data_IF_470253250309
#
_entry.id   IF_470253250309
#
_cell.length_a   1.000
_cell.length_b   1.000
_cell.length_c   1.000
_cell.angle_alpha   90.00
_cell.angle_beta   90.00
_cell.angle_gamma   90.00
#
_symmetry.space_group_name_H-M   'P 1'
#
loop_
_entity.id
_entity.type
_entity.pdbx_description
1 polymer ?
#
# COMPACT_ATOMS: atom_id res chain seq x y z
N UNK A 1 17.53 14.61 -36.64
CA UNK A 1 16.48 14.17 -35.88
C UNK A 1 16.92 14.99 -34.27
N UNK A 2 16.41 15.44 -33.84
CA UNK A 2 16.88 15.69 -32.56
C UNK A 2 15.95 15.37 -31.47
N UNK A 3 16.60 14.50 -31.16
CA UNK A 3 15.83 13.86 -29.63
C UNK A 3 15.67 14.72 -28.77
N UNK A 4 14.38 15.56 -28.15
CA UNK A 4 14.39 16.36 -27.10
C UNK A 4 14.19 15.02 -25.67
N UNK A 5 15.44 15.17 -25.23
CA UNK A 5 15.46 14.12 -24.03
C UNK A 5 14.17 15.55 -23.34
N UNK A 6 13.02 15.10 -22.85
CA UNK A 6 12.57 15.45 -21.76
C UNK A 6 13.26 15.55 -20.34
N UNK A 7 13.23 16.53 -19.97
CA UNK A 7 13.80 16.53 -18.62
C UNK A 7 12.96 16.74 -17.53
N UNK A 8 12.90 14.62 -17.48
CA UNK A 8 11.91 14.62 -16.49
C UNK A 8 12.07 15.20 -15.29
N UNK A 9 11.39 16.26 -14.96
CA UNK A 9 11.12 17.19 -13.62
C UNK A 9 11.61 16.06 -12.11
N UNK A 10 12.26 15.45 -11.79
CA UNK A 10 12.59 14.88 -10.60
C UNK A 10 11.79 15.33 -9.59
N UNK A 11 10.97 15.09 -9.40
CA UNK A 11 9.85 15.25 -8.22
C UNK A 11 10.49 15.57 -6.61
N UNK A 12 10.71 16.67 -6.15
CA UNK A 12 10.93 17.12 -5.61
C UNK A 12 10.51 16.15 -4.24
N UNK A 13 9.10 15.77 -4.12
CA UNK A 13 9.24 14.71 -3.20
C UNK A 13 9.96 13.65 -3.01
N UNK A 14 10.36 12.86 -3.91
CA UNK A 14 11.13 12.04 -4.00
C UNK A 14 12.56 12.05 -3.46
N UNK A 15 12.57 13.13 -3.90
CA UNK A 15 14.47 13.48 -3.47
C UNK A 15 14.46 14.38 -2.26
N UNK A 16 13.20 13.85 -1.31
CA UNK A 16 12.90 13.96 0.32
C UNK A 16 14.06 13.26 1.02
N UNK A 17 14.30 13.41 2.19
CA UNK A 17 15.23 12.30 3.13
C UNK A 17 13.40 11.74 3.45
N UNK A 18 14.10 10.36 3.73
CA UNK A 18 12.90 9.09 4.12
C UNK A 18 11.99 9.97 5.73
N UNK A 19 12.46 10.60 6.47
CA UNK A 19 11.89 10.84 7.83
C UNK A 19 11.04 12.49 7.64
N UNK A 20 11.44 13.02 6.60
CA UNK A 20 10.77 13.86 6.06
C UNK A 20 9.37 13.57 5.12
N UNK A 21 9.60 12.61 5.01
CA UNK A 21 8.30 11.44 3.73
C UNK A 21 7.53 10.97 5.03
N UNK A 22 8.39 10.63 5.97
CA UNK A 22 7.46 10.17 7.05
C UNK A 22 6.65 11.43 7.79
N UNK A 23 7.26 12.37 7.94
CA UNK A 23 6.37 13.23 8.92
C UNK A 23 5.08 13.80 8.37
N UNK A 24 5.64 13.95 6.68
CA UNK A 24 4.14 13.95 5.67
C UNK A 24 3.37 13.41 6.28
N UNK A 25 3.39 12.24 6.02
CA UNK A 25 2.80 10.76 6.13
C UNK A 25 1.93 10.95 7.52
N UNK A 26 2.65 11.23 8.51
CA UNK A 26 1.75 11.54 9.43
C UNK A 26 1.20 12.36 10.01
N UNK A 27 1.73 13.74 9.32
CA UNK A 27 0.86 15.09 9.34
C UNK A 27 -0.57 15.11 8.16
N UNK A 28 -0.68 13.82 7.39
CA UNK A 28 -1.94 13.61 6.58
C UNK A 28 -2.72 12.74 7.75
N UNK A 29 -3.74 13.66 8.01
CA UNK A 29 -4.75 12.76 9.14
C UNK A 29 -5.57 11.49 8.26
N UNK A 30 -6.11 12.00 7.08
CA UNK A 30 -6.81 11.03 6.65
C UNK A 30 -6.12 9.85 5.89
N UNK A 31 -6.56 8.32 6.32
CA UNK A 31 -6.24 7.16 5.46
C UNK A 31 -5.90 7.11 4.39
N UNK A 32 -7.18 7.69 3.48
CA UNK A 32 -7.10 7.80 2.00
C UNK A 32 -6.38 8.44 1.45
N UNK A 33 -6.00 9.87 2.03
CA UNK A 33 -5.06 10.58 1.19
C UNK A 33 -3.76 10.19 1.76
N UNK A 34 -2.94 9.23 2.76
CA UNK A 34 -2.28 8.46 3.45
C UNK A 34 -2.10 7.59 2.00
N UNK A 35 -2.61 6.62 1.80
CA UNK A 35 -2.88 5.78 0.85
C UNK A 35 -2.62 6.23 -1.21
N UNK A 36 -2.98 7.35 -0.94
CA UNK A 36 -2.82 8.23 -2.10
C UNK A 36 -1.51 8.73 -2.66
N UNK A 37 -0.79 9.30 -1.42
CA UNK A 37 0.37 9.73 -0.96
C UNK A 37 1.38 8.79 -1.09
N UNK A 38 1.32 7.38 -0.65
CA UNK A 38 1.90 6.59 -0.57
C UNK A 38 2.00 5.60 -2.34
N UNK A 39 0.76 5.67 -3.21
CA UNK A 39 0.60 5.08 -4.40
C UNK A 39 1.10 6.33 -5.54
N UNK A 40 1.57 6.92 -5.35
CA UNK A 40 2.08 7.95 -6.33
C UNK A 40 3.07 7.93 -7.28
N UNK A 41 4.19 7.09 -6.58
CA UNK A 41 5.30 6.64 -7.68
C UNK A 41 5.72 4.90 -6.81
N UNK A 42 6.09 4.47 -7.36
CA UNK A 42 6.87 3.04 -6.95
C UNK A 42 7.38 3.38 -5.81
N UNK A 43 8.73 4.45 -5.59
CA UNK A 43 9.80 4.69 -4.66
C UNK A 43 8.70 5.13 -3.17
N UNK A 44 7.42 5.72 -3.40
CA UNK A 44 6.84 6.49 -2.03
C UNK A 44 6.02 5.06 -1.85
N UNK A 45 5.68 4.23 -2.66
CA UNK A 45 4.92 3.01 -2.55
C UNK A 45 5.81 2.11 -1.54
N UNK A 46 7.25 1.87 -2.43
CA UNK A 46 7.91 1.36 -1.48
C UNK A 46 8.29 1.51 0.10
N UNK A 47 8.58 2.74 0.47
CA UNK A 47 8.79 3.95 1.41
C UNK A 47 7.46 3.44 2.59
N UNK A 48 6.46 4.20 2.08
CA UNK A 48 5.34 4.86 3.04
C UNK A 48 4.45 3.43 3.19
N UNK A 49 4.16 2.80 2.26
CA UNK A 49 3.26 1.69 2.51
C UNK A 49 3.38 1.20 3.60
N UNK A 50 4.50 0.19 4.33
CA UNK A 50 4.55 -0.42 5.67
C UNK A 50 3.78 0.55 7.13
N UNK A 51 4.28 1.79 6.55
CA UNK A 51 3.54 3.07 7.60
C UNK A 51 2.58 3.61 7.48
N UNK A 52 1.76 3.34 6.85
CA UNK A 52 0.28 3.86 6.36
C UNK A 52 -0.45 1.85 6.91
N UNK A 53 -0.14 0.85 6.72
CA UNK A 53 -0.69 -0.09 6.92
C UNK A 53 0.00 -0.63 8.38
N UNK A 54 0.76 -0.40 8.85
CA UNK A 54 0.98 -0.53 10.33
C UNK A 54 0.37 0.41 11.20
N UNK A 55 0.06 1.60 11.25
CA UNK A 55 -1.25 2.86 11.73
C UNK A 55 -2.32 1.76 12.08
N UNK A 56 -2.91 1.73 10.32
CA UNK A 56 -3.99 1.32 9.96
C UNK A 56 -4.00 -0.43 10.80
N UNK A 57 -3.39 -1.13 10.66
CA UNK A 57 -3.35 -2.59 11.22
C UNK A 57 -3.56 -2.45 12.77
N UNK A 58 -3.21 -1.40 13.25
CA UNK A 58 -3.52 -1.43 14.72
C UNK A 58 -5.19 -0.85 14.70
N UNK A 59 -4.99 0.39 14.11
CA UNK A 59 -6.49 1.00 13.92
C UNK A 59 -8.13 -0.13 13.63
N UNK A 60 -7.76 -0.54 12.76
CA UNK A 60 -8.54 -0.90 11.63
C UNK A 60 -8.47 -2.96 11.87
N UNK A 61 -7.88 -3.75 12.47
CA UNK A 61 -7.40 -4.73 12.39
C UNK A 61 -7.02 -5.32 10.86
N UNK A 62 -5.80 -4.94 10.49
CA UNK A 62 -5.39 -5.03 9.26
C UNK A 62 -6.34 -5.64 7.96
N UNK A 63 -8.19 -5.18 8.26
CA UNK A 63 -8.82 -5.18 7.21
C UNK A 63 -8.43 -4.33 5.77
N UNK A 64 -7.94 -3.42 5.67
CA UNK A 64 -7.21 -2.98 4.46
C UNK A 64 -6.32 -3.66 3.53
N UNK A 65 -5.14 -4.52 4.56
CA UNK A 65 -4.75 -5.31 3.77
C UNK A 65 -5.47 -6.59 2.96
N UNK A 66 -6.15 -6.97 3.64
CA UNK A 66 -7.30 -8.10 3.08
C UNK A 66 -8.20 -7.26 1.50
N UNK A 67 -8.66 -6.12 1.76
CA UNK A 67 -9.16 -5.11 0.89
C UNK A 67 -7.66 -4.72 -0.22
N UNK A 68 -6.98 -4.89 -0.27
CA UNK A 68 -6.09 -4.76 -1.37
C UNK A 68 -5.69 -6.19 -2.06
N UNK A 69 -5.23 -7.23 -0.79
CA UNK A 69 -5.58 -8.63 -1.56
C UNK A 69 -6.74 -9.29 -2.45
N UNK A 70 -7.66 -8.53 -1.75
CA UNK A 70 -9.11 -8.67 -2.80
C UNK A 70 -8.78 -7.86 -4.63
N UNK A 71 -8.27 -6.75 -4.09
CA UNK A 71 -8.39 -5.61 -5.24
C UNK A 71 -7.08 -6.24 -6.18
N UNK A 72 -6.15 -7.97 -6.36
CA UNK A 72 -5.57 -7.82 -6.52
C UNK A 72 -4.15 -7.55 -6.83
N UNK A 73 -3.69 -6.36 -5.55
CA UNK A 73 -2.37 -5.75 -5.44
C UNK A 73 -1.81 -6.91 -4.03
N UNK A 74 -0.91 -7.86 -4.87
CA UNK A 74 -0.68 -8.40 -4.33
C UNK A 74 0.87 -8.03 -3.67
N UNK A 75 1.34 -6.74 -4.07
CA UNK A 75 2.43 -6.53 -2.97
C UNK A 75 2.35 -5.74 -1.36
N UNK A 76 1.21 -5.41 -1.34
CA UNK A 76 0.24 -4.82 0.08
C UNK A 76 0.18 -5.35 0.99
N UNK A 77 -0.25 -7.39 0.30
CA UNK A 77 -0.15 -7.81 1.62
C UNK A 77 1.16 -8.14 2.22
N UNK A 78 2.41 -8.60 1.23
CA UNK A 78 3.54 -8.76 1.33
C UNK A 78 4.21 -7.94 2.37
N UNK A 79 3.84 -7.07 2.29
CA UNK A 79 4.68 -6.08 3.29
C UNK A 79 3.67 -5.83 4.57
N UNK A 80 2.50 -5.77 4.28
CA UNK A 80 1.78 -6.33 5.76
C UNK A 80 1.91 -6.87 6.71
N UNK A 81 2.45 -8.46 6.22
CA UNK A 81 2.96 -9.44 6.96
C UNK A 81 4.25 -9.14 7.11
N UNK A 82 5.38 -8.43 6.62
CA UNK A 82 6.73 -8.21 7.33
C UNK A 82 6.19 -6.83 7.84
N UNK A 83 5.43 -6.28 8.24
CA UNK A 83 4.91 -5.16 9.20
C UNK A 83 4.12 -6.01 10.34
N UNK A 84 3.82 -7.41 10.56
CA UNK A 84 3.42 -7.79 11.90
C UNK A 84 2.36 -8.33 11.41
N UNK A 85 1.23 -7.88 10.39
CA UNK A 85 0.35 -7.95 9.88
C UNK A 85 -0.29 -9.87 10.18
N UNK A 86 -1.10 -10.15 10.95
CA UNK A 86 -1.83 -11.66 10.59
C UNK A 86 -1.94 -11.93 9.64
N UNK A 87 -1.38 -13.56 9.12
CA UNK A 87 -1.57 -13.83 7.87
C UNK A 87 -3.36 -14.26 7.60
N UNK A 88 -4.13 -14.69 8.54
CA UNK A 88 -5.19 -15.16 9.08
C UNK A 88 -6.38 -13.94 9.33
N UNK A 89 -6.97 -13.49 8.72
CA UNK A 89 -8.05 -12.41 9.35
C UNK A 89 -9.65 -13.43 9.73
N UNK A 90 -9.95 -13.05 10.71
CA UNK A 90 -11.26 -13.48 11.43
C UNK A 90 -12.06 -12.23 11.27
N UNK A 91 -13.41 -12.24 10.12
CA UNK A 91 -13.86 -11.32 10.20
C UNK A 91 -15.06 -11.70 11.20
N UNK A 92 -15.74 -10.54 12.29
CA UNK A 92 -17.05 -10.73 13.05
C UNK A 92 -18.09 -11.53 13.12
N UNK A 93 -18.08 -11.91 11.47
CA UNK A 93 -19.34 -13.12 11.00
C UNK A 93 -18.46 -13.60 10.30
N UNK A 94 -17.55 -14.83 10.77
CA UNK A 94 -17.25 -16.38 10.76
C UNK A 94 -17.34 -16.69 10.02
N UNK A 95 -15.58 -16.42 8.92
CA UNK A 95 -15.18 -17.58 8.25
C UNK A 95 -13.65 -17.23 8.49
N UNK A 96 -12.74 -17.90 8.78
CA UNK A 96 -11.21 -17.45 8.55
C UNK A 96 -11.13 -17.49 7.12
N UNK A 97 -10.43 -16.13 6.83
CA UNK A 97 -10.19 -16.49 5.17
C UNK A 97 -8.57 -16.02 4.97
N UNK A 98 -7.75 -16.95 4.72
CA UNK A 98 -6.20 -16.42 4.05
C UNK A 98 -5.80 -15.86 3.32
N UNK A 99 -5.01 -15.02 2.97
CA UNK A 99 -4.65 -14.46 1.94
C UNK A 99 -4.75 -14.72 0.63
N UNK A 100 -4.24 -16.18 0.83
CA UNK A 100 -4.61 -16.96 -0.79
C UNK A 100 -6.01 -17.33 -0.89
N UNK A 101 -6.52 -17.42 -0.17
CA UNK A 101 -8.47 -17.37 -0.42
C UNK A 101 -8.70 -16.17 -0.57
N UNK A 102 -8.33 -15.09 -0.27
CA UNK A 102 -8.53 -14.10 -0.61
C UNK A 102 -8.48 -13.43 -2.49
N UNK A 103 -7.39 -14.03 -2.35
CA UNK A 103 -6.38 -13.88 -3.70
C UNK A 103 -7.13 -14.78 -4.82
N UNK A 104 -7.74 -15.97 -4.32
CA UNK A 104 -8.27 -17.26 -4.79
C UNK A 104 -9.34 -16.45 -5.63
N UNK A 105 -10.37 -16.12 -4.63
CA UNK A 105 -11.43 -15.66 -5.01
C UNK A 105 -11.71 -14.28 -5.92
N UNK A 106 -10.08 -13.94 -6.77
CA UNK A 106 -10.27 -12.72 -7.71
C UNK A 106 -9.98 -13.44 -8.99
N UNK A 107 -10.59 -12.95 -9.87
CA UNK A 107 -10.36 -13.34 -11.31
C UNK A 107 -8.93 -12.10 -11.74
N UNK A 108 -7.79 -13.06 -12.32
CA UNK A 108 -6.33 -12.34 -12.76
C UNK A 108 -6.97 -10.93 -13.55
N UNK A 109 -6.38 -9.66 -13.16
CA UNK A 109 -6.67 -8.44 -13.94
C UNK A 109 -5.80 -8.73 -15.28
N UNK A 110 -7.06 -8.97 -16.29
CA UNK A 110 -6.55 -9.05 -17.70
C UNK A 110 -5.93 -7.81 -18.08
N UNK A 111 -5.10 -7.38 -17.85
CA UNK A 111 -4.31 -6.16 -18.82
C UNK A 111 -4.55 -6.31 -19.87
N UNK A 112 -5.77 -5.41 -20.59
CA UNK A 112 -5.59 -5.38 -21.68
C UNK A 112 -4.71 -4.10 -22.83
#
# INVERSE_FOLDING_TARGET
MNLHFSTQTQSKLCSMPPEILLGILEATEKYLDKVKLASTCRGLYDLLTPEVYYDVGKQLDWQPMFEAAQDGNCRTPARCIQAGAPIYYRPERGRLRSPEEAIRCYRPLTVK
#
